data_IF_302939975605
#
_entry.id   IF_302939975605
#
_cell.length_a   1.000
_cell.length_b   1.000
_cell.length_c   1.000
_cell.angle_alpha   90.00
_cell.angle_beta   90.00
_cell.angle_gamma   90.00
#
_symmetry.space_group_name_H-M   'P 1'
#
loop_
_entity.id
_entity.type
_entity.pdbx_description
1 polymer ?
#
# COMPACT_ATOMS: atom_id res chain seq x y z
N UNK A 1 34.85 -4.99 -28.98
CA UNK A 1 33.85 -5.26 -27.49
C UNK A 1 33.74 -6.99 -28.22
N UNK A 2 33.25 -7.85 -29.43
CA UNK A 2 33.19 -8.96 -29.70
C UNK A 2 34.03 -9.72 -29.65
N UNK A 3 35.03 -9.74 -28.86
CA UNK A 3 35.85 -10.60 -28.37
C UNK A 3 35.69 -11.77 -26.96
N UNK A 4 34.88 -10.95 -26.25
CA UNK A 4 34.81 -11.65 -25.21
C UNK A 4 33.49 -12.21 -24.87
N UNK A 5 32.42 -13.10 -25.70
CA UNK A 5 31.31 -13.53 -25.14
C UNK A 5 31.67 -15.59 -25.39
N UNK A 6 31.63 -15.73 -24.00
CA UNK A 6 31.26 -17.41 -24.33
C UNK A 6 30.32 -18.00 -25.54
N UNK A 7 31.09 -19.26 -26.49
CA UNK A 7 30.32 -19.85 -27.06
C UNK A 7 29.29 -20.23 -27.56
N UNK A 8 28.47 -20.51 -26.34
CA UNK A 8 27.26 -20.42 -25.87
C UNK A 8 26.40 -19.80 -26.22
N UNK A 9 26.79 -18.57 -26.42
CA UNK A 9 25.93 -17.00 -26.83
C UNK A 9 25.76 -16.92 -28.65
N UNK A 10 27.56 -17.67 -29.07
CA UNK A 10 27.59 -17.33 -30.61
C UNK A 10 26.64 -18.17 -31.74
N UNK A 11 26.08 -19.40 -31.19
CA UNK A 11 25.20 -19.87 -31.64
C UNK A 11 23.49 -19.09 -31.82
N UNK A 12 23.22 -18.18 -31.13
CA UNK A 12 21.54 -17.52 -31.43
C UNK A 12 21.99 -16.15 -31.52
N UNK A 13 22.83 -16.34 -32.67
CA UNK A 13 23.65 -14.57 -32.76
C UNK A 13 22.78 -14.46 -33.90
N UNK A 14 22.03 -15.41 -35.04
CA UNK A 14 21.60 -15.42 -36.09
C UNK A 14 19.85 -14.91 -36.17
N UNK A 15 19.63 -15.09 -34.79
CA UNK A 15 18.19 -14.95 -34.41
C UNK A 15 17.45 -13.92 -33.64
N UNK A 16 18.49 -12.85 -33.39
CA UNK A 16 18.22 -11.62 -33.10
C UNK A 16 18.00 -10.70 -33.82
N UNK A 17 18.40 -10.52 -35.06
CA UNK A 17 18.03 -9.74 -36.24
C UNK A 17 17.04 -9.85 -36.75
N UNK A 18 15.53 -11.07 -36.47
CA UNK A 18 14.57 -11.44 -37.08
C UNK A 18 13.19 -11.05 -35.81
N UNK A 19 13.42 -11.18 -34.64
CA UNK A 19 12.44 -10.09 -34.09
C UNK A 19 12.05 -8.95 -33.74
N UNK A 20 13.37 -8.36 -34.37
CA UNK A 20 12.98 -6.87 -34.04
C UNK A 20 13.70 -6.57 -35.28
N UNK A 21 12.58 -6.22 -36.06
CA UNK A 21 12.78 -4.97 -37.24
C UNK A 21 11.79 -3.86 -36.76
N UNK A 22 12.74 -2.78 -36.43
CA UNK A 22 12.23 -1.42 -36.24
C UNK A 22 11.76 -0.98 -37.32
N UNK A 23 10.34 -0.49 -37.90
CA UNK A 23 10.15 -0.11 -38.53
C UNK A 23 10.64 1.43 -38.58
N UNK A 24 11.69 1.71 -39.84
CA UNK A 24 12.03 3.40 -38.93
C UNK A 24 10.48 3.96 -40.02
N UNK A 25 10.04 4.40 -39.26
CA UNK A 25 9.37 5.66 -39.79
C UNK A 25 9.72 7.09 -40.12
N UNK A 26 10.18 7.73 -41.19
CA UNK A 26 10.37 8.56 -41.71
C UNK A 26 9.99 9.78 -41.25
N UNK A 27 10.89 10.78 -40.80
CA UNK A 27 10.32 11.92 -40.05
C UNK A 27 9.50 12.50 -40.80
N UNK A 28 8.46 12.84 -40.93
CA UNK A 28 7.53 13.76 -41.56
C UNK A 28 7.86 14.95 -40.71
N UNK A 29 8.25 16.24 -41.09
CA UNK A 29 8.21 17.26 -40.91
C UNK A 29 7.19 18.33 -41.05
N UNK A 30 6.52 17.41 -40.64
CA UNK A 30 4.48 18.69 -40.49
C UNK A 30 4.27 18.73 -39.21
N UNK A 31 4.41 19.49 -38.51
CA UNK A 31 4.20 19.88 -37.05
C UNK A 31 2.65 20.70 -37.04
N UNK A 32 1.53 20.07 -38.10
CA UNK A 32 -0.11 20.40 -37.37
C UNK A 32 -0.92 19.12 -37.95
N UNK A 33 0.11 17.70 -38.47
CA UNK A 33 -0.60 16.54 -38.56
C UNK A 33 -0.77 16.07 -36.88
N UNK A 34 -0.67 15.88 -35.97
CA UNK A 34 -0.49 15.46 -34.80
C UNK A 34 -0.88 15.92 -33.66
N UNK A 35 -2.28 16.21 -33.84
CA UNK A 35 -3.37 16.14 -32.40
C UNK A 35 -3.71 14.78 -32.24
N UNK A 36 -3.66 13.60 -30.87
CA UNK A 36 -4.04 13.10 -30.38
C UNK A 36 -2.89 11.78 -30.66
N UNK A 37 -1.61 11.58 -29.37
CA UNK A 37 -1.38 10.31 -29.09
C UNK A 37 0.13 10.99 -28.36
N UNK A 38 0.05 10.17 -27.29
CA UNK A 38 1.19 9.52 -26.08
C UNK A 38 2.19 8.96 -27.09
N UNK A 39 3.55 9.12 -27.26
CA UNK A 39 4.45 8.47 -28.17
C UNK A 39 5.72 8.01 -27.16
N UNK A 40 6.14 6.42 -26.80
CA UNK A 40 7.42 6.18 -26.44
C UNK A 40 8.14 6.49 -27.66
N UNK A 41 9.07 7.21 -27.44
CA UNK A 41 10.49 7.02 -28.17
C UNK A 41 11.10 6.44 -27.91
N UNK A 42 11.59 4.89 -27.89
CA UNK A 42 12.62 4.28 -27.74
C UNK A 42 13.73 5.00 -29.16
N UNK A 43 15.05 5.92 -28.25
CA UNK A 43 16.24 6.26 -29.32
C UNK A 43 17.13 5.24 -28.94
N UNK A 44 17.92 4.72 -29.65
CA UNK A 44 19.13 3.49 -29.40
C UNK A 44 20.38 5.37 -29.44
N UNK A 45 21.03 4.98 -28.63
CA UNK A 45 22.27 6.08 -28.99
C UNK A 45 22.95 5.09 -29.43
N UNK A 46 24.24 6.20 -29.90
CA UNK A 46 24.99 5.81 -30.96
C UNK A 46 26.08 4.57 -30.16
N UNK A 47 25.72 4.09 -29.15
CA UNK A 47 25.99 3.33 -28.18
C UNK A 47 25.65 1.95 -27.32
N UNK A 48 24.79 1.69 -28.80
CA UNK A 48 22.80 0.77 -27.80
C UNK A 48 22.28 1.29 -27.20
N UNK A 49 22.51 2.44 -26.34
CA UNK A 49 21.72 2.56 -24.93
C UNK A 49 20.27 3.23 -25.60
N UNK A 50 19.67 2.06 -24.76
CA UNK A 50 18.18 2.51 -25.06
C UNK A 50 18.19 3.80 -23.61
N UNK A 51 17.44 4.65 -24.45
CA UNK A 51 16.93 6.00 -24.16
C UNK A 51 15.76 6.29 -24.20
N UNK A 52 14.42 5.91 -22.94
CA UNK A 52 13.75 5.96 -22.71
C UNK A 52 13.17 7.21 -22.49
N UNK A 53 12.57 8.32 -23.38
CA UNK A 53 11.97 9.23 -23.18
C UNK A 53 10.69 9.40 -23.29
N UNK A 54 10.04 9.59 -21.77
CA UNK A 54 8.57 10.16 -21.16
C UNK A 54 8.46 11.55 -21.51
N UNK A 55 7.95 11.59 -22.76
CA UNK A 55 7.06 13.29 -23.29
C UNK A 55 5.76 13.15 -22.38
N UNK A 56 5.21 13.67 -21.27
CA UNK A 56 4.51 13.81 -20.44
C UNK A 56 3.52 15.74 -21.48
N UNK A 57 2.71 15.21 -22.14
CA UNK A 57 1.80 16.84 -22.17
C UNK A 57 1.49 17.43 -20.96
N UNK A 58 1.70 18.78 -20.83
CA UNK A 58 1.11 19.63 -20.11
C UNK A 58 -0.19 19.45 -20.18
N UNK A 59 -0.79 19.77 -21.57
CA UNK A 59 -2.18 19.44 -21.16
C UNK A 59 -2.44 18.31 -19.91
N UNK A 60 -2.25 17.73 -19.78
CA UNK A 60 -2.49 16.43 -18.40
C UNK A 60 -2.49 16.72 -17.23
N UNK A 61 -2.07 17.81 -17.06
CA UNK A 61 -2.32 18.43 -15.90
C UNK A 61 -3.21 19.75 -15.36
N UNK A 62 -3.93 19.58 -16.42
CA UNK A 62 -4.92 20.69 -16.25
C UNK A 62 -5.55 20.38 -14.97
N UNK A 63 -5.98 21.21 -14.11
CA UNK A 63 -6.09 21.07 -12.53
C UNK A 63 -7.42 20.56 -12.23
N UNK A 64 -8.28 20.39 -12.96
CA UNK A 64 -9.81 19.61 -12.89
C UNK A 64 -9.88 18.13 -13.50
N UNK A 65 -9.53 17.34 -14.21
CA UNK A 65 -9.16 16.21 -14.67
C UNK A 65 -9.19 15.28 -13.17
N UNK A 66 -9.96 14.95 -12.72
CA UNK A 66 -10.01 13.73 -12.21
C UNK A 66 -9.13 12.58 -12.51
N UNK A 67 -9.18 12.42 -13.72
CA UNK A 67 -8.45 11.37 -14.49
C UNK A 67 -6.83 11.80 -14.97
N UNK A 68 -6.57 12.64 -14.28
CA UNK A 68 -4.60 13.13 -14.62
C UNK A 68 -3.83 12.14 -13.53
N UNK A 69 -4.78 11.90 -12.34
CA UNK A 69 -4.10 11.02 -11.12
C UNK A 69 -3.42 9.85 -12.08
N UNK A 70 -4.26 8.64 -12.07
CA UNK A 70 -4.17 7.78 -12.71
C UNK A 70 -3.33 7.13 -13.91
N UNK A 71 -3.43 8.44 -14.91
CA UNK A 71 -2.81 8.59 -15.95
C UNK A 71 -1.05 8.76 -15.79
N UNK A 72 -0.86 9.54 -14.83
CA UNK A 72 0.66 9.20 -14.37
C UNK A 72 0.75 8.45 -13.57
N UNK A 73 0.25 8.13 -12.48
CA UNK A 73 0.56 6.88 -12.00
C UNK A 73 0.75 5.30 -13.09
N UNK A 74 -0.10 5.11 -13.74
CA UNK A 74 -0.02 3.76 -14.56
C UNK A 74 1.21 4.41 -15.55
N UNK A 75 1.63 5.56 -15.94
CA UNK A 75 2.68 5.71 -16.96
C UNK A 75 3.60 5.62 -16.23
N UNK A 76 4.28 6.01 -15.01
CA UNK A 76 4.98 6.14 -13.79
C UNK A 76 5.27 4.41 -13.77
N UNK A 77 4.17 3.54 -13.30
CA UNK A 77 4.41 2.29 -13.15
C UNK A 77 4.83 1.05 -14.46
N UNK A 78 4.41 2.03 -15.73
CA UNK A 78 4.83 1.18 -16.86
C UNK A 78 6.15 1.55 -17.13
N UNK A 79 6.90 2.62 -16.87
CA UNK A 79 8.06 3.11 -16.98
C UNK A 79 9.25 2.20 -15.92
N UNK A 80 8.49 1.98 -14.58
CA UNK A 80 9.12 1.00 -13.41
C UNK A 80 9.31 -0.64 -14.16
N UNK A 81 7.67 -1.15 -14.97
CA UNK A 81 8.04 -2.66 -15.22
C UNK A 81 8.93 -2.78 -16.37
N UNK A 82 9.48 -1.45 -17.02
CA UNK A 82 10.60 -1.70 -18.44
C UNK A 82 11.70 -1.69 -17.50
N UNK A 83 12.02 -0.88 -16.87
CA UNK A 83 13.38 -0.45 -15.25
C UNK A 83 13.44 -2.42 -15.11
N UNK A 84 12.57 -2.68 -14.61
CA UNK A 84 13.04 -4.01 -13.65
C UNK A 84 12.78 -5.02 -14.90
N UNK A 85 12.25 -5.17 -16.08
CA UNK A 85 12.44 -6.10 -17.04
C UNK A 85 14.04 -5.80 -17.79
N UNK A 86 14.42 -4.81 -17.61
CA UNK A 86 15.92 -4.40 -18.07
C UNK A 86 16.45 -5.06 -17.12
N UNK A 87 16.71 -4.84 -15.95
CA UNK A 87 17.24 -5.00 -14.86
C UNK A 87 17.09 -6.40 -14.85
N UNK A 88 15.96 -7.49 -14.79
CA UNK A 88 15.68 -8.72 -14.58
C UNK A 88 16.42 -9.49 -16.17
N UNK A 89 17.01 -8.93 -17.33
CA UNK A 89 17.01 -9.38 -18.23
C UNK A 89 19.03 -9.21 -18.22
N UNK A 90 19.74 -8.75 -17.47
CA UNK A 90 20.83 -7.94 -16.81
C UNK A 90 21.22 -9.43 -15.51
N UNK A 91 20.41 -9.77 -14.93
CA UNK A 91 20.76 -10.49 -13.96
C UNK A 91 20.51 -12.01 -14.35
N UNK A 92 21.36 -12.81 -13.70
CA UNK A 92 21.59 -14.51 -13.93
C UNK A 92 20.60 -14.95 -13.06
N UNK A 93 19.54 -15.37 -13.49
CA UNK A 93 18.07 -15.90 -12.67
C UNK A 93 18.89 -17.34 -12.80
N UNK A 94 19.07 -17.62 -10.97
CA UNK A 94 19.20 -19.09 -10.74
C UNK A 94 17.52 -20.00 -11.31
N UNK A 95 17.80 -21.03 -11.45
CA UNK A 95 17.14 -22.29 -12.18
C UNK A 95 16.16 -22.05 -10.83
N UNK A 96 15.02 -21.76 -10.74
CA UNK A 96 14.06 -22.61 -9.86
C UNK A 96 14.48 -23.89 -8.83
N UNK A 97 15.33 -23.43 -8.14
CA UNK A 97 15.91 -25.09 -7.33
C UNK A 97 15.19 -25.56 -6.09
N UNK A 98 14.09 -26.03 -6.51
CA UNK A 98 12.89 -26.75 -5.68
C UNK A 98 13.17 -27.73 -4.47
N UNK A 99 13.38 -27.65 -3.58
CA UNK A 99 13.75 -28.33 -2.37
C UNK A 99 13.21 -30.24 -3.07
N UNK A 100 14.88 -31.33 -2.64
CA UNK A 100 14.23 -32.47 -2.48
C UNK A 100 13.72 -32.73 -1.82
N UNK A 101 13.79 -34.37 -2.06
CA UNK A 101 12.46 -34.62 -1.14
C UNK A 101 13.30 -35.29 -0.21
N UNK A 102 14.84 -35.38 0.01
CA UNK A 102 15.64 -35.73 1.35
C UNK A 102 15.57 -34.35 2.48
N UNK A 103 15.09 -33.33 1.66
CA UNK A 103 15.55 -32.01 2.48
C UNK A 103 13.76 -31.52 2.91
N UNK A 104 13.08 -32.57 2.98
CA UNK A 104 11.43 -32.08 3.71
C UNK A 104 11.17 -31.76 5.15
N UNK A 105 11.11 -30.28 5.23
CA UNK A 105 10.72 -29.76 6.29
C UNK A 105 9.85 -30.51 7.69
N UNK A 106 10.16 -30.87 8.37
CA UNK A 106 8.92 -31.22 9.53
C UNK A 106 7.70 -30.28 9.42
N UNK A 107 6.69 -30.91 9.57
CA UNK A 107 5.19 -30.32 9.48
C UNK A 107 5.21 -29.05 10.33
N UNK A 108 5.57 -28.90 11.70
CA UNK A 108 6.02 -28.28 13.07
C UNK A 108 7.08 -27.02 12.45
N UNK A 109 7.87 -27.06 11.47
CA UNK A 109 8.76 -26.51 11.37
C UNK A 109 7.91 -25.60 10.09
N UNK A 110 7.27 -26.21 9.45
CA UNK A 110 6.30 -25.50 7.87
C UNK A 110 5.85 -24.45 8.82
N UNK A 111 4.84 -25.25 9.46
CA UNK A 111 4.07 -23.76 10.15
C UNK A 111 4.78 -22.71 11.26
N UNK A 112 5.70 -23.54 11.57
CA UNK A 112 6.39 -22.23 12.43
C UNK A 112 7.06 -20.81 11.50
N UNK A 113 7.59 -21.51 10.18
CA UNK A 113 7.92 -20.69 9.39
C UNK A 113 6.85 -19.55 8.75
N UNK A 114 4.93 -20.62 8.11
CA UNK A 114 4.48 -19.54 7.76
C UNK A 114 4.12 -18.98 8.56
N UNK A 115 3.99 -19.35 9.80
CA UNK A 115 3.54 -18.00 11.24
C UNK A 115 4.25 -17.12 11.32
N UNK A 116 5.81 -17.46 11.24
CA UNK A 116 6.65 -16.09 10.90
C UNK A 116 6.41 -15.33 9.65
N UNK A 117 6.04 -15.70 8.53
CA UNK A 117 5.68 -14.86 7.56
C UNK A 117 4.49 -14.28 7.45
N UNK A 118 3.40 -15.01 8.30
CA UNK A 118 1.73 -14.59 7.74
C UNK A 118 1.50 -13.29 8.54
N UNK A 119 2.26 -13.10 9.72
CA UNK A 119 2.18 -12.57 11.11
C UNK A 119 2.16 -11.09 11.37
N UNK A 120 3.36 -10.49 10.25
CA UNK A 120 3.36 -8.81 10.18
C UNK A 120 1.92 -8.64 8.89
N UNK A 121 2.20 -9.18 7.81
CA UNK A 121 0.67 -9.63 7.00
C UNK A 121 -0.51 -8.87 7.88
N UNK A 122 -1.06 -10.14 8.99
CA UNK A 122 -1.98 -10.15 9.77
C UNK A 122 -2.44 -8.99 10.66
N UNK A 123 -1.03 -8.65 11.19
CA UNK A 123 -1.13 -8.06 12.08
C UNK A 123 -1.46 -6.25 11.34
N UNK A 124 -0.41 -6.29 10.66
CA UNK A 124 -0.83 -4.98 9.43
C UNK A 124 -2.33 -4.54 9.03
N UNK A 125 -2.73 -5.94 8.44
CA UNK A 125 -4.13 -5.35 8.36
C UNK A 125 -5.39 -5.36 9.26
N UNK A 126 -4.90 -6.36 10.77
CA UNK A 126 -5.92 -6.05 11.59
C UNK A 126 -6.48 -4.88 12.59
N UNK A 127 -4.76 -4.37 12.66
CA UNK A 127 -4.32 -3.43 12.76
C UNK A 127 -4.45 -2.01 12.27
N UNK A 128 -4.60 -2.10 11.00
CA UNK A 128 -4.58 -1.05 9.96
C UNK A 128 -6.00 -0.76 9.42
N UNK A 129 -7.23 -2.01 9.08
CA UNK A 129 -8.25 -1.54 8.39
C UNK A 129 -9.21 -1.42 9.23
N UNK A 130 -9.80 -0.34 9.50
CA UNK A 130 -11.01 0.66 10.70
C UNK A 130 -12.18 0.05 10.57
N UNK A 131 -13.16 0.12 11.53
CA UNK A 131 -14.28 -0.20 11.09
C UNK A 131 -15.28 0.88 10.05
N UNK A 132 -16.47 -0.09 9.63
CA UNK A 132 -16.83 0.54 8.34
C UNK A 132 -18.50 0.91 9.53
N UNK A 133 -18.90 1.97 8.79
CA UNK A 133 -20.41 2.52 9.26
C UNK A 133 -21.15 2.36 8.03
N UNK A 134 -22.76 2.02 8.46
CA UNK A 134 -23.46 1.51 7.00
C UNK A 134 -24.14 2.89 7.17
N UNK A 135 -24.22 3.96 6.83
CA UNK A 135 -25.12 5.41 6.92
C UNK A 135 -26.48 5.07 5.68
N UNK A 136 -26.25 4.24 4.76
CA UNK A 136 -27.60 3.80 3.80
C UNK A 136 -27.41 2.09 3.81
N UNK A 137 -28.80 2.03 3.46
CA UNK A 137 -29.14 0.48 3.33
C UNK A 137 -28.56 -0.31 2.29
N UNK A 138 -27.88 0.17 1.26
CA UNK A 138 -27.05 0.01 0.33
C UNK A 138 -25.83 -0.63 0.56
N UNK A 139 -25.40 -2.11 0.84
CA UNK A 139 -24.00 -2.45 0.97
C UNK A 139 -23.06 -1.82 0.34
N UNK A 140 -21.97 -1.81 0.43
CA UNK A 140 -20.42 -1.69 -0.47
C UNK A 140 -20.46 -2.79 -0.91
N UNK A 141 -20.41 -3.19 -2.09
CA UNK A 141 -19.57 -4.59 -2.32
C UNK A 141 -18.30 -4.75 -2.30
N UNK A 142 -18.14 -6.32 -2.38
CA UNK A 142 -16.92 -6.52 -1.64
C UNK A 142 -16.02 -6.07 -2.30
N UNK A 143 -15.25 -6.00 -3.74
CA UNK A 143 -14.38 -5.43 -4.63
C UNK A 143 -14.36 -3.62 -3.94
N UNK A 144 -15.19 -2.96 -3.21
CA UNK A 144 -15.27 -1.57 -2.75
C UNK A 144 -14.49 -1.93 -1.60
N UNK A 145 -14.59 -3.24 -0.65
CA UNK A 145 -13.86 -3.52 0.86
C UNK A 145 -12.75 -3.82 0.41
N UNK A 146 -12.20 -4.40 -0.40
CA UNK A 146 -10.75 -5.33 -0.48
C UNK A 146 -9.57 -4.13 -0.61
N UNK A 147 -10.11 -2.81 -1.29
CA UNK A 147 -8.78 -1.79 -1.45
C UNK A 147 -8.44 -1.31 -0.01
N UNK A 148 -9.58 -1.93 1.08
CA UNK A 148 -8.79 -1.08 2.45
C UNK A 148 -7.82 -2.26 3.12
N UNK A 149 -7.63 -3.21 2.35
CA UNK A 149 -6.53 -4.27 2.69
C UNK A 149 -5.19 -4.12 1.65
N UNK A 150 -5.16 -2.77 1.22
CA UNK A 150 -4.37 -2.61 0.51
C UNK A 150 -3.17 -1.56 1.38
N UNK A 151 -1.80 -2.15 1.91
CA UNK A 151 -0.83 -1.73 2.48
C UNK A 151 -0.77 -0.21 1.91
N UNK A 152 -0.88 0.18 0.70
CA UNK A 152 -0.98 1.81 0.68
C UNK A 152 -2.27 2.54 1.25
N UNK A 153 -3.55 2.07 1.45
CA UNK A 153 -4.98 2.17 2.05
C UNK A 153 -3.91 2.60 3.26
N UNK A 154 -3.71 1.63 3.79
CA UNK A 154 -3.27 1.62 5.52
C UNK A 154 -2.49 2.75 5.81
N UNK A 155 -1.21 2.86 5.20
CA UNK A 155 -0.17 3.68 5.93
C UNK A 155 -1.03 5.53 4.95
N UNK A 156 -2.07 5.34 3.85
CA UNK A 156 -2.70 6.88 3.36
C UNK A 156 -3.29 7.30 4.95
N UNK A 157 -4.30 5.70 5.83
CA UNK A 157 -4.54 6.38 6.80
C UNK A 157 -3.78 6.83 7.85
N UNK A 158 -3.14 6.29 8.01
CA UNK A 158 -1.99 6.64 9.22
C UNK A 158 -1.77 7.90 9.48
N UNK A 159 -1.00 8.61 7.74
CA UNK A 159 -0.56 9.66 7.18
C UNK A 159 -1.75 11.01 7.63
N UNK A 160 -3.31 10.34 6.73
CA UNK A 160 -4.15 11.21 7.22
C UNK A 160 -5.04 11.60 8.60
N UNK A 161 -4.79 10.71 9.50
CA UNK A 161 -5.70 10.87 11.21
C UNK A 161 -4.30 11.58 11.80
N UNK A 162 -2.49 11.64 11.55
CA UNK A 162 -1.95 11.95 12.34
C UNK A 162 -1.99 13.50 11.66
N UNK A 163 -1.92 14.01 10.27
CA UNK A 163 -2.40 15.46 9.56
C UNK A 163 -3.59 15.77 10.39
N UNK A 164 -4.81 15.26 10.36
CA UNK A 164 -5.69 15.91 10.73
C UNK A 164 -6.01 16.28 12.40
N UNK A 165 -5.08 15.54 12.90
CA UNK A 165 -4.48 15.74 14.60
C UNK A 165 -4.02 17.13 14.34
N UNK A 166 -2.88 17.08 14.08
CA UNK A 166 -2.17 18.09 13.73
C UNK A 166 -2.38 19.48 13.33
N UNK A 167 -3.33 19.53 12.52
CA UNK A 167 -4.40 20.78 11.78
C UNK A 167 -5.41 20.97 12.81
N UNK A 168 -5.95 20.21 13.51
CA UNK A 168 -7.53 20.79 14.38
C UNK A 168 -6.83 21.17 15.37
N UNK A 169 -8.01 22.75 15.34
CA UNK A 169 -7.45 23.50 16.65
C UNK A 169 -8.13 22.92 17.97
N UNK A 170 -9.23 22.24 17.88
CA UNK A 170 -10.10 21.51 19.32
C UNK A 170 -9.99 19.65 18.71
N UNK A 171 -9.40 18.96 19.21
CA UNK A 171 -9.61 17.83 19.33
C UNK A 171 -10.33 16.93 20.47
N UNK A 172 -11.47 16.60 20.10
CA UNK A 172 -12.36 16.45 21.11
C UNK A 172 -12.03 14.29 20.97
N UNK A 173 -13.34 13.56 21.82
CA UNK A 173 -12.99 11.94 21.72
C UNK A 173 -14.07 11.72 20.69
N UNK A 174 -14.84 12.51 20.03
CA UNK A 174 -16.06 12.51 18.97
C UNK A 174 -15.33 12.48 17.62
N UNK A 175 -14.16 13.58 17.46
CA UNK A 175 -13.06 13.62 16.53
C UNK A 175 -12.70 12.68 16.39
N UNK A 176 -11.79 11.86 17.33
CA UNK A 176 -10.87 11.19 17.69
C UNK A 176 -11.64 9.60 17.14
N UNK A 177 -13.31 9.10 17.31
CA UNK A 177 -13.72 8.28 16.82
C UNK A 177 -14.01 8.25 15.25
N UNK A 178 -14.67 9.46 15.14
CA UNK A 178 -14.81 9.79 13.78
C UNK A 178 -13.92 9.57 12.21
N UNK A 179 -12.78 10.20 12.94
CA UNK A 179 -11.64 9.71 12.04
C UNK A 179 -11.10 8.29 12.09
N UNK A 180 -11.70 7.82 12.69
CA UNK A 180 -11.22 6.11 13.17
C UNK A 180 -12.57 4.85 12.23
N UNK A 181 -13.35 5.59 11.78
CA UNK A 181 -14.41 5.02 11.26
C UNK A 181 -14.09 5.56 9.27
N UNK A 182 -15.31 4.91 8.88
CA UNK A 182 -15.01 5.04 7.53
C UNK A 182 -16.69 4.75 6.95
N UNK A 183 -16.99 5.82 6.95
CA UNK A 183 -18.53 6.05 6.49
C UNK A 183 -19.07 5.50 5.06
N UNK A 184 -19.77 4.51 5.07
CA UNK A 184 -20.66 4.08 3.74
C UNK A 184 -21.94 5.46 3.33
N UNK A 185 -21.51 5.98 2.35
CA UNK A 185 -22.77 6.90 1.86
C UNK A 185 -23.09 7.06 0.73
N UNK A 186 -24.15 7.59 0.69
CA UNK A 186 -25.25 7.46 -1.00
C UNK A 186 -23.81 7.73 -2.30
N UNK A 187 -22.58 8.74 -1.57
CA UNK A 187 -21.76 8.78 -2.74
C UNK A 187 -21.06 7.65 -2.56
N UNK A 188 -20.65 6.79 -1.58
CA UNK A 188 -20.13 5.72 -1.24
C UNK A 188 -19.29 5.96 -0.06
N UNK A 189 -18.04 6.00 -0.44
CA UNK A 189 -16.72 6.09 1.22
C UNK A 189 -16.56 7.48 1.15
N UNK A 190 -16.98 7.82 2.38
CA UNK A 190 -16.31 8.98 2.95
C UNK A 190 -15.70 9.35 4.46
N UNK A 191 -14.20 9.83 4.53
CA UNK A 191 -13.89 10.16 5.33
C UNK A 191 -13.34 11.44 5.73
N UNK A 192 -13.90 12.11 4.80
CA UNK A 192 -13.99 13.54 4.56
C UNK A 192 -13.55 14.89 6.26
N UNK A 193 -13.34 15.50 6.65
CA UNK A 193 -13.58 16.07 7.78
C UNK A 193 -14.75 16.93 7.79
N UNK A 194 -15.50 17.26 6.63
CA UNK A 194 -16.94 17.77 6.65
C UNK A 194 -18.21 16.42 7.44
N UNK A 195 -17.40 15.03 6.98
CA UNK A 195 -17.91 13.77 7.26
C UNK A 195 -17.72 13.41 8.72
N UNK A 196 -16.60 13.59 9.06
CA UNK A 196 -16.29 13.48 10.51
C UNK A 196 -16.92 14.76 11.16
N UNK A 197 -17.08 15.69 11.25
CA UNK A 197 -18.20 16.95 12.02
C UNK A 197 -19.42 16.45 11.47
N UNK A 198 -20.20 15.93 10.71
CA UNK A 198 -20.96 15.99 10.39
C UNK A 198 -21.85 13.97 11.14
N UNK A 199 -20.89 13.57 11.02
CA UNK A 199 -21.20 12.00 12.02
C UNK A 199 -21.57 12.41 13.65
N UNK A 200 -20.85 13.27 14.09
CA UNK A 200 -20.96 13.70 15.82
C UNK A 200 -22.62 13.20 15.95
N UNK A 201 -23.89 13.52 14.90
CA UNK A 201 -24.75 13.26 15.05
C UNK A 201 -25.34 11.76 15.43
N UNK A 202 -24.59 11.21 14.52
CA UNK A 202 -24.87 9.52 14.79
C UNK A 202 -23.92 8.80 15.87
N UNK A 203 -23.24 9.17 16.55
CA UNK A 203 -22.32 8.82 17.09
C UNK A 203 -23.01 8.61 18.66
N UNK A 204 -22.94 7.08 19.08
CA UNK A 204 -23.84 6.12 19.99
C UNK A 204 -22.69 6.06 21.57
N UNK A 205 -21.72 6.03 20.98
CA UNK A 205 -20.63 5.68 22.16
C UNK A 205 -19.16 6.61 21.93
N UNK A 206 -18.95 7.66 22.61
CA UNK A 206 -17.34 8.15 22.32
C UNK A 206 -16.64 7.57 23.24
N UNK A 207 -15.17 7.26 23.23
CA UNK A 207 -14.31 7.01 24.08
C UNK A 207 -14.17 7.82 24.92
N UNK A 208 -13.78 7.41 26.04
CA UNK A 208 -13.39 8.40 27.61
C UNK A 208 -12.29 9.23 26.98
N UNK A 209 -12.03 9.25 26.22
CA UNK A 209 -10.34 10.26 25.93
C UNK A 209 -10.31 10.79 24.92
N UNK A 210 -9.76 11.81 24.10
CA UNK A 210 -9.52 12.26 22.82
C UNK A 210 -7.78 11.26 22.38
N UNK A 211 -7.18 10.42 22.97
CA UNK A 211 -6.40 9.62 22.84
C UNK A 211 -6.50 7.73 23.33
N UNK A 212 -6.01 7.20 22.63
CA UNK A 212 -5.92 5.86 23.09
C UNK A 212 -5.85 5.69 24.45
N UNK A 213 -6.00 4.59 24.89
CA UNK A 213 -5.68 3.57 26.55
C UNK A 213 -4.70 2.76 26.33
N UNK A 214 -3.90 2.78 26.83
CA UNK A 214 -2.65 2.23 26.86
C UNK A 214 -2.74 0.67 27.09
N UNK A 215 -4.24 -0.03 27.95
CA UNK A 215 -4.44 -1.24 27.76
C UNK A 215 -5.32 -1.38 27.35
N UNK A 216 -5.90 -1.19 25.78
CA UNK A 216 -6.40 -1.58 24.73
C UNK A 216 -6.03 -2.22 24.02
N UNK A 217 -6.70 -3.14 23.32
CA UNK A 217 -6.75 -3.84 21.98
C UNK A 217 -5.62 -3.21 21.08
N UNK A 218 -5.91 -1.92 20.73
CA UNK A 218 -5.23 -0.80 19.61
C UNK A 218 -3.50 -1.02 19.70
N UNK A 219 -3.55 -0.10 21.45
CA UNK A 219 -2.32 -0.60 22.11
C UNK A 219 -1.70 -1.84 21.65
N UNK A 220 -2.06 -2.92 21.91
CA UNK A 220 -1.10 -3.96 22.27
C UNK A 220 -0.90 -4.43 20.90
N UNK A 221 -1.71 -4.24 19.78
CA UNK A 221 -1.82 -4.19 18.08
C UNK A 221 -0.27 -3.08 17.59
N UNK A 222 -0.30 -1.88 18.15
CA UNK A 222 0.51 -1.07 18.04
C UNK A 222 2.06 -1.60 18.68
N UNK A 223 2.02 -2.15 19.36
CA UNK A 223 3.32 -2.20 20.04
C UNK A 223 3.59 -3.54 19.28
N UNK A 224 2.79 -4.57 19.04
CA UNK A 224 3.36 -5.71 17.89
C UNK A 224 3.96 -5.24 17.01
N UNK A 225 3.35 -4.26 15.84
CA UNK A 225 3.48 -4.10 14.76
C UNK A 225 4.76 -3.45 15.18
N UNK A 226 5.15 -2.07 16.29
CA UNK A 226 6.45 -1.98 16.17
C UNK A 226 7.53 -2.74 16.77
N UNK A 227 7.32 -3.75 17.23
CA UNK A 227 8.50 -4.74 17.60
C UNK A 227 8.57 -5.56 16.48
N UNK A 228 7.95 -5.98 15.52
CA UNK A 228 8.07 -6.27 14.28
C UNK A 228 8.71 -5.53 13.48
N UNK A 229 8.46 -4.54 13.22
CA UNK A 229 9.19 -3.62 12.43
C UNK A 229 11.05 -3.07 13.03
N UNK A 230 10.48 -2.66 14.30
CA UNK A 230 11.80 -2.91 14.95
C UNK A 230 12.90 -3.60 14.68
N UNK A 231 12.30 -5.43 14.88
CA UNK A 231 13.12 -6.47 14.09
C UNK A 231 13.57 -6.42 12.98
N UNK A 232 12.42 -5.99 12.07
CA UNK A 232 13.06 -6.22 10.35
C UNK A 232 14.10 -5.30 10.22
N UNK A 233 14.18 -4.03 11.09
CA UNK A 233 14.34 -3.11 10.60
C UNK A 233 16.20 -3.05 11.28
N UNK A 234 16.10 -3.76 12.39
CA UNK A 234 17.55 -4.32 13.03
C UNK A 234 18.11 -5.88 12.73
N UNK A 235 17.23 -6.14 11.87
CA UNK A 235 17.61 -7.40 10.83
C UNK A 235 18.29 -6.62 9.55
N UNK A 236 17.98 -5.51 9.04
CA UNK A 236 18.54 -5.15 7.84
C UNK A 236 19.89 -4.51 8.35
N UNK A 237 19.84 -3.47 9.16
CA UNK A 237 20.92 -2.77 9.82
C UNK A 237 21.94 -3.65 9.84
N UNK A 238 22.05 -4.48 10.51
CA UNK A 238 22.99 -6.13 10.63
C UNK A 238 23.54 -7.28 9.67
N UNK A 239 22.22 -6.94 8.41
CA UNK A 239 22.67 -7.65 6.82
C UNK A 239 24.60 -6.40 6.70
N UNK A 240 25.41 -7.31 6.61
CA UNK A 240 26.54 -7.14 5.99
C UNK A 240 26.01 -7.22 4.35
N UNK A 241 26.99 -6.44 3.45
CA UNK A 241 26.75 -6.72 2.30
C UNK A 241 26.42 -7.98 1.62
N UNK A 242 26.55 -9.22 1.82
CA UNK A 242 26.92 -10.47 1.80
C UNK A 242 25.78 -11.53 2.27
N UNK A 243 24.81 -10.79 2.89
CA UNK A 243 23.84 -11.97 3.77
C UNK A 243 22.60 -11.87 4.14
N UNK A 244 21.86 -10.63 3.07
CA UNK A 244 20.62 -10.71 2.83
C UNK A 244 19.20 -12.29 2.64
N UNK A 245 19.86 -13.07 4.35
CA UNK A 245 18.58 -14.12 3.79
C UNK A 245 17.34 -14.04 3.49
N UNK A 246 17.11 -14.47 2.03
CA UNK A 246 15.67 -14.91 1.74
C UNK A 246 15.21 -16.24 2.01
N UNK A 247 14.25 -15.94 2.71
CA UNK A 247 13.26 -17.12 2.84
C UNK A 247 11.52 -16.84 2.85
N UNK A 248 11.09 -17.97 3.23
CA UNK A 248 9.61 -17.68 3.54
C UNK A 248 8.78 -17.08 4.82
N UNK A 249 9.83 -17.10 5.36
CA UNK A 249 10.05 -16.19 7.26
C UNK A 249 9.81 -14.78 6.91
N UNK A 250 10.96 -14.04 5.75
CA UNK A 250 10.96 -12.79 5.55
C UNK A 250 10.75 -12.04 4.32
N UNK A 251 9.48 -12.86 3.81
CA UNK A 251 8.41 -12.25 2.96
C UNK A 251 7.97 -11.07 3.27
N UNK A 252 7.41 -10.91 4.27
CA UNK A 252 6.52 -9.26 4.70
C UNK A 252 7.61 -8.70 5.47
N UNK A 253 8.87 -8.90 5.49
CA UNK A 253 10.13 -8.04 6.20
C UNK A 253 9.82 -6.24 5.97
N UNK A 254 9.45 -6.19 4.91
CA UNK A 254 9.70 -5.14 4.19
C UNK A 254 8.13 -4.03 4.75
N UNK A 255 7.09 -5.04 4.30
CA UNK A 255 5.92 -4.84 5.43
C UNK A 255 5.71 -4.19 6.96
N UNK A 256 6.54 -5.30 6.95
CA UNK A 256 6.98 -4.69 8.80
C UNK A 256 7.82 -3.34 8.96
N UNK A 257 8.49 -3.06 8.33
CA UNK A 257 9.40 -1.90 8.30
C UNK A 257 8.61 -0.41 7.93
N UNK A 258 7.95 -0.59 7.15
CA UNK A 258 6.95 0.22 6.71
C UNK A 258 5.71 0.26 7.79
N UNK A 259 5.23 -0.69 8.75
CA UNK A 259 4.15 -0.37 9.29
C UNK A 259 4.69 0.21 10.55
N UNK A 260 5.98 0.98 10.53
CA UNK A 260 6.58 1.73 11.59
C UNK A 260 5.74 3.14 11.59
N UNK A 261 5.38 3.38 10.02
CA UNK A 261 4.51 4.52 10.18
C UNK A 261 3.49 4.86 10.87
N UNK A 262 2.79 3.37 11.02
CA UNK A 262 1.64 3.88 12.49
C UNK A 262 2.10 4.66 13.64
N UNK A 263 3.49 4.08 14.12
CA UNK A 263 3.35 5.69 14.94
C UNK A 263 3.14 6.54 15.43
N UNK A 264 3.43 7.23 14.50
CA UNK A 264 2.88 8.93 14.82
C UNK A 264 1.33 9.21 14.79
N UNK A 265 0.77 8.12 14.56
CA UNK A 265 -1.03 7.91 14.43
C UNK A 265 -1.50 6.92 15.54
N UNK A 266 -0.46 6.47 16.27
CA UNK A 266 -0.56 5.32 17.29
C UNK A 266 -1.57 5.94 18.49
N UNK A 267 -1.16 6.65 18.88
CA UNK A 267 -1.85 8.00 19.84
C UNK A 267 -3.27 8.18 19.93
N UNK A 268 -3.86 8.28 18.60
CA UNK A 268 -4.81 8.89 18.06
C UNK A 268 -5.65 7.65 17.25
N UNK A 269 -5.51 6.44 17.05
CA UNK A 269 -6.23 5.18 16.21
C UNK A 269 -6.87 4.86 17.44
N UNK A 270 -8.04 4.34 17.47
CA UNK A 270 -8.92 4.15 18.39
C UNK A 270 -10.07 3.02 17.91
N UNK A 271 -10.55 2.04 18.30
CA UNK A 271 -11.63 1.55 17.93
C UNK A 271 -12.64 1.30 18.78
N UNK A 272 -12.77 2.25 19.94
CA UNK A 272 -14.07 2.24 20.96
C UNK A 272 -14.92 2.78 20.40
N UNK A 273 -14.60 3.77 19.83
CA UNK A 273 -16.18 4.48 19.16
C UNK A 273 -17.03 3.62 18.72
N UNK A 274 -18.67 4.11 18.97
CA UNK A 274 -19.39 3.47 17.89
C UNK A 274 -20.44 4.14 17.49
N UNK A 275 -21.05 4.23 16.59
CA UNK A 275 -21.95 5.36 15.57
C UNK A 275 -23.44 4.05 15.30
N UNK A 276 -24.36 4.80 15.03
CA UNK A 276 -25.65 4.58 14.56
C UNK A 276 -25.59 4.10 13.00
N UNK A 277 -25.60 2.56 13.28
CA UNK A 277 -26.12 1.91 12.01
C UNK A 277 -27.10 1.90 11.18
N UNK A 278 -27.45 1.79 10.26
CA UNK A 278 -28.36 1.91 9.67
C UNK A 278 -29.41 0.52 9.68
N UNK A 279 -28.72 -0.60 9.85
CA UNK A 279 -29.05 -1.73 10.30
C UNK A 279 -29.78 -2.04 11.66
N UNK A 280 -28.75 -1.06 12.36
CA UNK A 280 -28.79 -1.31 13.49
C UNK A 280 -30.37 -0.64 14.51
N UNK A 281 -30.19 0.66 13.58
CA UNK A 281 -31.37 1.83 13.27
C UNK A 281 -32.86 0.57 13.37
N UNK A 282 -33.12 -0.08 11.96
CA UNK A 282 -34.25 -0.81 11.45
C UNK A 282 -34.41 -1.68 12.66
N UNK A 283 -33.57 -2.90 13.10
CA UNK A 283 -33.78 -3.64 14.32
C UNK A 283 -34.26 -3.23 15.66
N UNK A 284 -33.99 -1.79 15.95
CA UNK A 284 -34.91 -1.55 17.07
C UNK A 284 -35.99 -0.67 16.60
N UNK A 285 -36.02 -0.64 15.16
CA UNK A 285 -37.71 -0.22 15.44
C UNK A 285 -38.48 -1.17 15.18
N UNK A 286 -38.48 -1.94 14.24
CA UNK A 286 -39.10 -3.41 14.59
C UNK A 286 -38.88 -4.00 16.35
N UNK A 287 -38.46 -4.11 16.73
CA UNK A 287 -38.46 -4.97 18.22
C UNK A 287 -38.97 -3.84 19.15
N UNK A 288 -39.01 -2.88 18.78
CA UNK A 288 -40.03 -1.43 19.48
C UNK A 288 -41.46 -1.64 19.17
N UNK A 289 -42.14 -2.25 17.95
CA UNK A 289 -43.57 -2.71 17.75
C UNK A 289 -43.92 -3.29 18.22
N UNK A 290 -43.14 -4.90 18.37
CA UNK A 290 -43.82 -6.54 18.97
C UNK A 290 -43.85 -5.86 20.26
N UNK A 291 -42.95 -5.41 21.33
CA UNK A 291 -43.06 -5.23 22.57
C UNK A 291 -44.00 -3.84 22.87
N UNK A 292 -44.94 -3.70 21.84
CA UNK A 292 -46.16 -2.52 21.87
C UNK A 292 -46.85 -3.55 21.61
N UNK A 293 -47.65 -4.62 22.08
CA UNK A 293 -48.87 -5.34 21.52
C UNK A 293 -49.16 -5.56 22.76
N UNK A 294 -48.66 -5.61 24.22
CA UNK A 294 -48.91 -6.24 24.98
C UNK A 294 -49.45 -5.21 26.05
N UNK A 295 -49.15 -3.88 26.20
CA UNK A 295 -49.07 -3.13 27.30
C UNK A 295 -50.21 -1.46 27.16
N UNK A 296 -50.89 -1.00 27.66
CA UNK A 296 -51.93 -0.08 27.48
C UNK A 296 -51.25 1.47 26.93
N UNK A 297 -52.19 1.73 26.35
CA UNK A 297 -52.33 3.15 25.50
C UNK A 297 -51.93 4.49 26.46
N UNK A 298 -51.20 5.01 26.90
CA UNK A 298 -51.14 6.26 27.73
C UNK A 298 -49.59 6.72 27.06
N UNK A 299 -49.75 7.52 26.08
CA UNK A 299 -48.85 8.53 26.05
C UNK A 299 -48.53 9.16 24.37
N UNK A 300 -48.84 9.18 23.68
CA UNK A 300 -48.12 9.53 22.23
C UNK A 300 -47.49 10.89 22.47
N UNK A 301 -46.41 10.38 22.34
CA UNK A 301 -45.17 11.06 22.29
C UNK A 301 -44.13 11.55 21.69
N UNK A 302 -43.46 9.85 21.25
CA UNK A 302 -42.40 8.88 20.76
C UNK A 302 -42.48 9.34 19.23
N UNK A 303 -42.80 9.42 18.48
CA UNK A 303 -42.81 8.66 17.04
C UNK A 303 -42.03 10.10 15.86
N UNK A 304 -41.68 11.66 16.35
CA UNK A 304 -41.42 12.55 15.89
C UNK A 304 -39.81 12.84 15.43
N UNK A 305 -39.18 12.01 16.31
CA UNK A 305 -37.52 12.37 16.24
C UNK A 305 -36.94 11.47 14.97
N UNK A 306 -37.87 10.36 14.55
CA UNK A 306 -37.09 10.07 13.54
C UNK A 306 -37.05 10.95 11.97
N UNK A 307 -37.90 11.64 11.70
CA UNK A 307 -38.36 12.09 10.69
C UNK A 307 -37.64 13.66 10.88
N UNK A 308 -37.55 14.40 12.00
CA UNK A 308 -36.33 15.72 12.64
C UNK A 308 -35.60 15.22 12.71
N UNK A 309 -34.78 13.56 12.25
CA UNK A 309 -33.33 13.80 12.55
C UNK A 309 -33.02 13.61 10.93
N UNK A 310 -34.16 13.08 9.73
CA UNK A 310 -33.61 13.08 8.10
C UNK A 310 -33.75 14.62 8.09
N UNK A 311 -34.26 15.76 8.76
CA UNK A 311 -34.52 17.10 8.07
C UNK A 311 -33.04 17.56 8.71
N UNK A 312 -32.34 17.92 10.03
CA UNK A 312 -31.43 17.70 10.39
C UNK A 312 -29.99 17.79 9.57
N UNK A 313 -30.34 16.75 8.54
CA UNK A 313 -28.95 16.63 7.49
C UNK A 313 -28.77 17.78 6.46
N UNK A 314 -29.64 18.53 6.35
CA UNK A 314 -29.71 19.62 5.65
C UNK A 314 -29.26 21.54 6.88
N UNK A 315 -29.15 20.52 8.03
CA UNK A 315 -28.39 22.06 8.55
C UNK A 315 -26.71 22.39 8.28
N UNK A 316 -26.83 23.43 7.91
CA UNK A 316 -25.49 23.91 7.74
C UNK A 316 -24.47 23.32 8.45
N UNK A 317 -23.47 22.68 8.50
CA UNK A 317 -22.19 22.15 9.38
C UNK A 317 -21.69 23.27 9.79
N UNK A 318 -21.56 23.64 10.27
CA UNK A 318 -20.30 24.67 10.99
C UNK A 318 -19.14 24.42 9.81
N UNK A 319 -18.87 25.73 9.50
CA UNK A 319 -17.50 25.88 8.47
C UNK A 319 -16.38 25.24 8.85
N UNK A 320 -16.10 24.16 8.05
CA UNK A 320 -14.88 23.09 8.35
C UNK A 320 -13.97 24.26 8.46
N UNK A 321 -13.45 25.09 7.74
CA UNK A 321 -12.48 26.38 8.04
C UNK A 321 -12.51 26.90 9.54
N UNK A 322 -13.43 26.86 10.51
CA UNK A 322 -13.15 27.16 11.85
C UNK A 322 -12.89 25.75 12.70
N UNK A 323 -12.77 25.04 12.58
CA UNK A 323 -12.01 23.86 13.01
C UNK A 323 -10.84 23.56 12.74
N UNK A 324 -10.49 23.40 11.78
CA UNK A 324 -8.99 23.16 11.05
C UNK A 324 -8.22 24.19 10.26
N UNK A 325 -6.95 23.69 10.70
CA UNK A 325 -5.85 25.09 10.08
C UNK A 325 -5.73 24.57 8.61
N UNK A 326 -5.59 25.65 8.02
CA UNK A 326 -5.21 25.41 6.31
C UNK A 326 -4.33 24.37 5.90
N UNK A 327 -4.40 23.63 4.76
CA UNK A 327 -3.54 22.65 4.24
C UNK A 327 -2.47 23.03 4.41
N UNK A 328 -1.88 24.15 3.84
CA UNK A 328 -0.47 24.94 3.40
C UNK A 328 0.27 25.75 4.96
N UNK A 329 -0.08 24.87 6.07
CA UNK A 329 0.72 25.31 7.10
C UNK A 329 2.15 24.42 7.55
N UNK A 330 2.83 25.27 7.47
CA UNK A 330 4.13 24.05 8.27
C UNK A 330 3.44 22.92 8.77
N UNK A 331 3.02 22.93 10.25
CA UNK A 331 2.22 21.89 10.62
C UNK A 331 1.83 20.51 9.87
N UNK A 332 1.49 20.75 8.83
CA UNK A 332 0.79 19.72 7.80
C UNK A 332 2.47 19.42 7.14
N UNK A 333 3.12 19.77 6.41
CA UNK A 333 4.09 19.63 6.00
C UNK A 333 5.19 18.85 6.88
N UNK A 334 5.45 19.33 8.46
CA UNK A 334 6.03 18.29 9.44
C UNK A 334 5.40 16.92 9.55
N UNK A 335 4.56 16.81 9.04
CA UNK A 335 4.06 15.04 9.29
C UNK A 335 4.02 14.51 7.63
N UNK A 336 4.01 16.02 6.74
CA UNK A 336 4.06 14.84 5.26
C UNK A 336 5.24 14.54 5.03
N UNK A 337 6.71 15.58 5.07
CA UNK A 337 7.47 14.98 4.98
C UNK A 337 8.31 13.97 5.54
N UNK A 338 7.71 13.68 7.23
CA UNK A 338 9.05 12.58 7.35
C UNK A 338 8.37 11.53 6.60
N UNK A 339 6.75 11.61 6.52
CA UNK A 339 6.07 10.05 5.86
C UNK A 339 6.96 10.08 4.33
N UNK A 340 6.49 10.49 3.47
CA UNK A 340 7.12 10.30 2.27
C UNK A 340 8.51 10.11 2.37
N UNK A 341 9.47 10.90 2.81
CA UNK A 341 11.08 10.42 2.84
C UNK A 341 11.04 8.73 3.07
N UNK A 342 10.70 8.67 4.46
CA UNK A 342 10.69 7.26 4.67
C UNK A 342 10.64 6.58 3.80
N UNK A 343 9.27 6.50 2.90
CA UNK A 343 8.78 5.82 2.10
C UNK A 343 9.59 5.79 0.58
N UNK A 344 10.18 7.10 0.46
CA UNK A 344 10.80 7.29 -0.85
C UNK A 344 12.31 6.57 -0.41
N UNK A 345 12.71 6.68 1.18
CA UNK A 345 14.14 5.52 1.25
C UNK A 345 14.08 4.23 0.85
N UNK A 346 13.11 3.99 1.69
CA UNK A 346 12.85 2.12 1.45
C UNK A 346 12.86 1.85 -0.22
N UNK A 347 11.79 2.88 -0.74
CA UNK A 347 11.53 2.22 -1.93
C UNK A 347 13.15 2.76 -3.00
N UNK A 348 14.10 3.81 -2.67
CA UNK A 348 15.72 3.51 -3.62
C UNK A 348 16.02 2.45 -2.37
N UNK A 349 16.33 2.37 -1.55
CA UNK A 349 16.47 1.12 -1.07
C UNK A 349 16.50 -0.42 -1.43
N UNK A 350 15.40 -0.63 -1.89
CA UNK A 350 14.75 -1.87 -3.22
C UNK A 350 14.80 -1.52 -4.15
N UNK A 351 14.94 -0.63 -4.79
CA UNK A 351 14.94 -0.63 -6.44
C UNK A 351 16.81 -0.76 -6.38
N UNK A 352 17.82 0.19 -5.54
CA UNK A 352 19.06 0.06 -5.86
C UNK A 352 19.93 -1.42 -5.36
N UNK A 353 18.95 -1.96 -4.49
CA UNK A 353 19.53 -3.55 -4.13
C UNK A 353 20.22 -4.51 -5.84
N UNK A 354 19.57 -4.68 -5.95
CA UNK A 354 19.37 -5.60 -7.65
C UNK A 354 20.50 -4.88 -8.49
N UNK A 355 20.31 -3.48 -8.04
CA UNK A 355 21.49 -2.50 -9.13
C UNK A 355 22.81 -2.21 -8.81
N UNK A 356 23.61 -2.07 -7.21
CA UNK A 356 24.39 -2.07 -6.42
C UNK A 356 25.11 -3.63 -6.45
N UNK A 357 24.66 -4.71 -6.57
CA UNK A 357 25.48 -6.04 -7.00
C UNK A 357 25.72 -6.42 -8.26
N UNK A 358 24.88 -5.10 -9.06
CA UNK A 358 25.01 -5.49 -10.52
C UNK A 358 26.78 -4.48 -11.09
N UNK A 359 26.81 -3.28 -10.53
CA UNK A 359 27.55 -2.38 -10.73
C UNK A 359 28.97 -2.60 -9.87
N UNK A 360 29.41 -2.97 -9.08
CA UNK A 360 30.30 -3.10 -8.21
C UNK A 360 31.24 -4.30 -8.16
N UNK A 361 30.71 -5.48 -8.42
CA UNK A 361 31.96 -6.31 -8.98
C UNK A 361 32.38 -6.59 -10.19
N UNK A 362 33.39 -6.68 -10.84
CA UNK A 362 33.91 -7.02 -11.75
C UNK A 362 33.29 -8.26 -12.68
N UNK A 363 33.02 -7.91 -13.56
CA UNK A 363 32.25 -9.12 -14.57
C UNK A 363 31.83 -10.11 -14.54
N UNK A 364 33.22 -10.68 -13.78
CA UNK A 364 33.39 -12.23 -13.47
C UNK A 364 32.34 -12.68 -12.55
N UNK A 365 31.86 -11.98 -11.76
CA UNK A 365 30.88 -13.04 -10.67
C UNK A 365 29.34 -13.08 -11.09
N UNK A 366 28.85 -13.28 -11.66
CA UNK A 366 27.53 -12.75 -11.90
C UNK A 366 26.40 -12.91 -10.35
N UNK A 367 26.29 -11.92 -10.14
CA UNK A 367 25.23 -11.90 -8.27
C UNK A 367 24.21 -13.15 -9.09
N UNK A 368 24.43 -14.51 -8.56
CA UNK A 368 23.44 -15.29 -8.62
C UNK A 368 22.06 -14.78 -7.30
N UNK A 369 21.11 -14.33 -7.57
CA UNK A 369 19.67 -14.41 -6.90
C UNK A 369 18.81 -15.41 -7.12
N UNK A 370 17.53 -15.66 -6.51
CA UNK A 370 16.99 -17.04 -6.39
C UNK A 370 16.20 -15.93 -7.25
N UNK A 371 14.94 -17.14 -8.06
CA UNK A 371 13.72 -16.63 -8.49
C UNK A 371 12.58 -15.93 -7.47
N UNK A 372 12.72 -16.64 -6.32
CA UNK A 372 11.84 -15.96 -4.92
C UNK A 372 12.73 -14.42 -5.00
N UNK A 373 13.86 -14.45 -4.86
CA UNK A 373 14.41 -12.68 -4.30
C UNK A 373 13.86 -11.86 -5.26
N UNK A 374 14.11 -12.23 -6.75
CA UNK A 374 13.43 -11.47 -7.63
C UNK A 374 12.67 -10.68 -7.89
N UNK A 375 11.62 -11.86 -7.91
CA UNK A 375 9.86 -11.62 -7.94
C UNK A 375 9.45 -10.62 -6.27
N UNK A 376 10.34 -11.17 -5.19
CA UNK A 376 10.03 -10.41 -4.25
C UNK A 376 10.36 -9.08 -4.30
N UNK A 377 11.52 -8.92 -4.89
CA UNK A 377 12.81 -7.67 -4.90
C UNK A 377 11.16 -6.65 -6.20
N UNK A 378 11.12 -7.37 -7.08
CA UNK A 378 9.82 -7.18 -8.11
C UNK A 378 8.72 -6.64 -7.32
N UNK A 379 7.92 -7.55 -6.51
CA UNK A 379 6.33 -7.29 -6.28
C UNK A 379 7.01 -5.68 -5.11
N UNK A 380 7.60 -5.53 -3.97
CA UNK A 380 8.22 -4.88 -3.50
C UNK A 380 8.35 -3.62 -4.12
N UNK A 381 9.07 -3.37 -5.34
CA UNK A 381 9.46 -2.08 -5.91
C UNK A 381 8.20 -1.32 -6.65
N UNK A 382 6.75 -2.52 -7.19
CA UNK A 382 5.91 -2.14 -7.85
C UNK A 382 5.16 -1.37 -6.52
N UNK A 383 5.11 -2.36 -5.29
CA UNK A 383 4.34 -1.81 -3.89
C UNK A 383 4.14 -0.34 -3.43
N UNK A 384 6.17 -0.66 -3.08
CA UNK A 384 6.58 0.85 -2.82
C UNK A 384 6.53 2.42 -3.73
N UNK A 385 7.02 1.97 -5.08
CA UNK A 385 6.61 3.15 -5.70
C UNK A 385 5.59 3.61 -6.09
N UNK A 386 4.23 2.58 -6.45
CA UNK A 386 2.85 3.06 -6.06
C UNK A 386 2.86 3.58 -5.62
N UNK A 387 2.85 3.27 -3.74
CA UNK A 387 2.41 4.00 -2.67
C UNK A 387 3.27 5.32 -2.26
N UNK A 388 4.45 5.48 -2.81
CA UNK A 388 5.33 7.03 -2.87
C UNK A 388 4.16 7.90 -4.18
N UNK A 389 3.89 7.08 -5.03
CA UNK A 389 3.55 8.04 -6.12
C UNK A 389 2.15 8.47 -5.83
N UNK A 390 1.28 7.64 -5.10
CA UNK A 390 -0.13 7.76 -4.77
C UNK A 390 -0.23 8.43 -3.99
N UNK A 391 0.77 8.62 -2.76
CA UNK A 391 0.48 9.07 -1.39
C UNK A 391 1.30 10.54 -1.56
N UNK A 392 2.09 10.01 -2.57
CA UNK A 392 2.56 11.87 -2.48
C UNK A 392 1.46 12.69 -4.05
N UNK A 393 1.06 12.27 -4.60
CA UNK A 393 0.38 12.88 -4.87
C UNK A 393 -0.90 13.60 -4.67
N UNK A 394 -1.70 12.84 -3.86
CA UNK A 394 -2.57 13.12 -3.23
C UNK A 394 -2.02 14.20 -2.06
N UNK A 395 -0.94 13.88 -1.55
CA UNK A 395 -0.90 14.68 -0.70
C UNK A 395 0.13 16.66 -1.22
N UNK A 396 0.66 16.18 -2.33
CA UNK A 396 0.17 17.55 -3.01
C UNK A 396 -0.48 18.32 -3.48
N UNK A 397 -1.86 17.74 -4.28
CA UNK A 397 -3.20 18.10 -4.23
C UNK A 397 -4.07 18.69 -3.10
N UNK A 398 -3.33 18.49 -2.11
CA UNK A 398 -4.28 19.02 -0.57
C UNK A 398 -4.92 18.23 -0.73
N UNK A 399 -5.46 16.94 -1.25
CA UNK A 399 -6.69 16.27 -0.77
C UNK A 399 -5.99 15.08 0.10
N UNK A 400 -5.86 15.77 1.21
CA UNK A 400 -5.13 14.82 2.72
C UNK A 400 -6.64 15.24 3.48
N UNK A 401 -7.24 15.91 3.12
CA UNK A 401 -8.32 16.35 4.16
C UNK A 401 -9.38 14.86 4.61
N UNK A 402 -9.48 13.70 3.60
CA UNK A 402 -10.15 12.36 3.72
C UNK A 402 -8.63 11.76 4.42
N UNK A 403 -9.42 10.47 5.35
CA UNK A 403 -8.74 9.66 6.00
C UNK A 403 -8.96 8.02 5.31
N UNK A 404 -9.84 8.16 3.93
CA UNK A 404 -10.10 7.29 2.82
C UNK A 404 -9.26 7.82 1.74
N UNK A 405 -8.34 6.83 1.09
CA UNK A 405 -7.29 7.59 0.13
C UNK A 405 -8.30 8.03 -0.91
N UNK A 406 -8.45 9.21 -1.94
CA UNK A 406 -9.35 9.30 -2.72
C UNK A 406 -9.90 8.81 -4.23
N UNK A 407 -8.49 7.85 -3.90
CA UNK A 407 -9.00 7.08 -5.60
C UNK A 407 -9.43 6.02 -4.67
N UNK A 408 -9.94 5.44 -3.53
CA UNK A 408 -10.37 4.02 -3.31
C UNK A 408 -11.56 3.49 -4.45
N UNK A 409 -12.18 3.88 -4.71
CA UNK A 409 -13.42 3.92 -5.20
C UNK A 409 -13.19 3.48 -6.55
N UNK A 410 -11.85 3.99 -7.45
CA UNK A 410 -11.84 3.87 -8.46
C UNK A 410 -11.15 2.57 -9.57
N UNK A 411 -11.64 2.53 -10.93
CA UNK A 411 -11.48 0.95 -11.30
C UNK A 411 -10.08 0.52 -11.25
N UNK A 412 -8.98 1.46 -11.65
CA UNK A 412 -7.54 1.47 -11.74
C UNK A 412 -6.92 0.79 -9.84
N UNK A 413 -7.65 1.47 -9.34
CA UNK A 413 -6.75 1.40 -8.08
C UNK A 413 -7.53 0.02 -7.22
N UNK A 414 -8.52 -0.13 -7.85
CA UNK A 414 -9.15 -1.82 -7.59
C UNK A 414 -8.37 -2.74 -8.31
N UNK A 415 -7.71 -2.30 -9.45
CA UNK A 415 -7.22 -3.40 -10.27
C UNK A 415 -5.76 -3.63 -9.80
N UNK A 416 -4.84 -2.11 -9.05
CA UNK A 416 -3.45 -2.35 -8.70
C UNK A 416 -3.93 -2.99 -7.63
N UNK A 417 -4.60 -3.20 -6.40
CA UNK A 417 -4.48 -3.48 -5.37
C UNK A 417 -4.89 -5.00 -5.66
N UNK A 418 -5.66 -5.64 -6.89
CA UNK A 418 -5.74 -7.03 -7.49
C UNK A 418 -4.48 -7.39 -7.82
N UNK A 419 -3.74 -6.79 -8.32
CA UNK A 419 -2.20 -7.05 -8.95
C UNK A 419 -1.11 -7.10 -7.98
N UNK A 420 -0.95 -6.26 -6.90
CA UNK A 420 -0.41 -6.36 -5.61
C UNK A 420 -0.97 -7.86 -4.77
N UNK A 421 -1.82 -7.85 -4.50
CA UNK A 421 -2.16 -9.40 -3.92
C UNK A 421 -1.77 -10.54 -4.67
N UNK A 422 -1.85 -10.81 -6.43
CA UNK A 422 -1.61 -11.80 -6.84
C UNK A 422 0.11 -11.84 -6.67
N UNK A 423 0.63 -10.63 -7.18
CA UNK A 423 2.22 -10.35 -6.74
C UNK A 423 2.84 -11.52 -5.97
N UNK A 424 1.80 -10.87 -4.47
CA UNK A 424 2.66 -11.26 -3.17
C UNK A 424 1.91 -12.68 -3.00
N UNK A 425 1.01 -12.98 -3.32
CA UNK A 425 0.51 -14.62 -3.57
C UNK A 425 2.01 -15.22 -3.98
N UNK A 426 2.40 -15.20 -5.28
CA UNK A 426 3.31 -15.34 -6.06
C UNK A 426 4.20 -15.51 -5.25
N UNK A 427 4.99 -14.63 -4.86
CA UNK A 427 6.20 -14.66 -3.63
C UNK A 427 6.18 -15.56 -2.91
N UNK A 428 5.25 -16.13 -1.95
CA UNK A 428 4.63 -16.52 -0.96
C UNK A 428 4.62 -18.28 -1.48
N UNK A 429 4.19 -18.19 -3.02
CA UNK A 429 4.25 -19.55 -3.44
C UNK A 429 5.77 -20.11 -2.88
N UNK A 430 6.57 -18.82 -4.62
CA UNK A 430 7.46 -18.94 -4.73
C UNK A 430 8.22 -19.59 -3.67
N UNK A 431 8.64 -18.34 -2.36
CA UNK A 431 9.14 -18.77 -1.31
C UNK A 431 9.38 -20.42 -0.70
N UNK A 432 7.58 -20.72 -0.92
CA UNK A 432 7.42 -21.93 0.17
C UNK A 432 7.82 -22.71 -0.86
N UNK A 433 8.04 -23.08 -1.81
CA UNK A 433 8.93 -24.06 -3.18
C UNK A 433 10.68 -24.14 -2.95
N UNK A 434 10.85 -22.95 -2.60
CA UNK A 434 13.02 -22.49 -2.58
C UNK A 434 13.53 -22.39 -1.31
N UNK A 435 12.38 -21.95 0.22
CA UNK A 435 12.73 -22.17 1.19
C UNK A 435 13.28 -23.65 1.67
N UNK A 436 14.21 -23.68 2.37
CA UNK A 436 15.25 -24.64 2.41
C UNK A 436 16.10 -24.67 3.96
N UNK A 437 16.02 -25.35 4.59
CA UNK A 437 17.11 -25.05 6.12
C UNK A 437 18.38 -25.66 5.84
N UNK A 438 19.47 -24.77 5.95
CA UNK A 438 20.79 -24.84 5.36
C UNK A 438 21.42 -25.61 6.73
N UNK A 439 22.74 -26.55 6.73
CA UNK A 439 23.34 -26.84 7.53
C UNK A 439 23.44 -25.97 8.96
N UNK A 440 23.54 -24.85 9.40
CA UNK A 440 23.55 -23.89 9.87
C UNK A 440 22.43 -23.49 10.89
N UNK A 441 21.54 -24.35 10.47
CA UNK A 441 19.72 -23.87 10.81
C UNK A 441 18.94 -23.16 10.11
N UNK A 442 19.30 -22.23 9.56
CA UNK A 442 18.70 -20.65 8.86
C UNK A 442 18.40 -21.20 8.28
N UNK A 443 17.24 -21.04 7.50
CA UNK A 443 15.92 -20.37 6.36
C UNK A 443 16.17 -19.99 5.28
N UNK A 444 17.19 -20.72 4.45
CA UNK A 444 17.10 -19.73 3.04
C UNK A 444 16.62 -20.33 1.66
N UNK A 445 16.46 -19.45 0.56
CA UNK A 445 16.30 -19.92 -0.77
C UNK A 445 17.18 -20.38 -1.32
N UNK A 446 18.78 -19.68 -1.13
CA UNK A 446 19.48 -20.08 -1.66
C UNK A 446 20.69 -21.49 -1.23
N UNK A 447 21.59 -21.88 -2.16
CA UNK A 447 23.39 -23.17 -1.96
C UNK A 447 23.88 -22.30 -1.40
N UNK A 448 23.93 -21.55 -0.36
CA UNK A 448 25.74 -20.74 0.11
C UNK A 448 25.67 -21.39 0.72
N UNK A 449 26.49 -22.03 1.27
CA UNK A 449 27.85 -22.47 2.67
C UNK A 449 28.55 -21.50 2.77
N UNK A 450 28.78 -20.47 2.54
CA UNK A 450 29.24 -19.22 2.94
C UNK A 450 28.99 -19.01 4.16
N UNK A 451 27.13 -18.71 4.23
CA UNK A 451 26.65 -18.68 5.13
C UNK A 451 26.49 -19.12 6.38
N UNK A 452 27.12 -20.60 6.41
CA UNK A 452 27.78 -21.14 7.81
C UNK A 452 29.18 -21.22 8.31
N UNK A 453 29.89 -20.48 7.42
CA UNK A 453 31.28 -20.60 8.15
C UNK A 453 31.77 -19.42 8.94
N UNK A 454 30.54 -18.53 9.13
CA UNK A 454 31.16 -17.34 9.62
C UNK A 454 30.21 -16.87 10.89
N UNK A 455 29.62 -18.13 11.71
CA UNK A 455 29.01 -18.29 12.54
C UNK A 455 30.00 -19.45 14.03
#
# INVERSE_FOLDING_TARGET
>A
MARWLPASIREHEELIPKIFKPEVYSQSTDPEAFEGGSYHVLMLDDKDRAIISLRISSEWMKDDDPCAAPKLIIMCQVAEIHIIIQILVMLSILPLDTRSSSESLPVSEWLSITTLCLAPLIVHIVAGVPHIVHLQPDSPRWHDEICFYNPTTIIWRYLAVTDQRVRSKQWNAVDMAASNMRFWTRNGWDGSEEMMVRSCIFCTHAPKKARMDFCSKVAAETIIVTLQGVQALLSLANSNDEDWVISLATVFFTLAVVGLLRLPAAYWISDEGSFVDYHSQIRREFTSMDDRACEHPKSETGCSTLHTRKNNFEKPCPDTLLVFHPQNNWRTWSVKIPFLTFILTITIFIISTPLATSRWLPIAELVSMSVTGIVMSAAYSLLMTSMFLVIGFYTFRKESTTTIIPCIQHLWYKIYTLVVFVAFLAVIVLAALETRKSSCGVYTTTITHSLCKRR
#
